data_IF_865863504450
#
_entry.id   IF_865863504450
#
_cell.length_a   1.000
_cell.length_b   1.000
_cell.length_c   1.000
_cell.angle_alpha   90.00
_cell.angle_beta   90.00
_cell.angle_gamma   90.00
#
_symmetry.space_group_name_H-M   'P 1'
#
loop_
_entity.id
_entity.type
_entity.pdbx_description
1 polymer ?
#
# COMPACT_ATOMS: atom_id res chain seq x y z
N UNK A 1 -33.27 10.06 -33.55
CA UNK A 1 -33.82 10.71 -32.62
C UNK A 1 -33.47 10.24 -31.33
N UNK A 2 -32.71 10.34 -30.49
CA UNK A 2 -32.52 9.80 -29.41
C UNK A 2 -33.90 10.54 -28.34
N UNK A 3 -34.65 9.76 -27.81
CA UNK A 3 -35.64 10.01 -26.85
C UNK A 3 -34.98 10.48 -25.52
N UNK A 4 -35.44 11.66 -24.46
CA UNK A 4 -35.05 11.76 -23.69
C UNK A 4 -34.69 10.71 -22.46
N UNK A 5 -36.03 9.71 -22.62
CA UNK A 5 -35.77 8.38 -22.00
C UNK A 5 -34.86 7.60 -21.90
N UNK A 6 -33.75 7.43 -23.12
CA UNK A 6 -33.13 6.51 -23.68
C UNK A 6 -31.94 6.80 -22.96
N UNK A 7 -31.18 8.54 -23.32
CA UNK A 7 -30.15 9.28 -22.56
C UNK A 7 -30.47 8.95 -20.73
N UNK A 8 -31.74 8.92 -20.23
CA UNK A 8 -31.65 8.83 -18.98
C UNK A 8 -31.46 7.15 -18.27
N UNK A 9 -31.77 6.33 -19.41
CA UNK A 9 -31.95 4.90 -18.78
C UNK A 9 -30.12 4.46 -19.04
N UNK A 10 -29.85 5.21 -19.59
CA UNK A 10 -28.18 5.27 -20.17
C UNK A 10 -27.40 5.77 -19.13
N UNK A 11 -27.46 6.85 -18.64
CA UNK A 11 -27.01 7.74 -17.44
C UNK A 11 -26.88 6.70 -16.20
N UNK A 12 -28.09 5.91 -15.69
CA UNK A 12 -28.17 5.12 -14.83
C UNK A 12 -27.94 3.65 -15.04
N UNK A 13 -27.83 3.11 -16.13
CA UNK A 13 -26.54 1.88 -16.69
C UNK A 13 -25.32 2.11 -16.57
N UNK A 14 -24.78 3.33 -16.95
CA UNK A 14 -23.70 3.38 -16.81
C UNK A 14 -22.76 3.94 -15.68
N UNK A 15 -23.95 4.52 -14.30
CA UNK A 15 -23.85 4.47 -12.99
C UNK A 15 -23.43 3.20 -12.12
N UNK A 16 -24.42 2.28 -12.54
CA UNK A 16 -24.21 1.16 -12.18
C UNK A 16 -23.59 0.25 -12.86
N UNK A 17 -22.76 0.07 -13.69
CA UNK A 17 -21.26 -0.25 -14.62
C UNK A 17 -20.06 -0.05 -13.28
N UNK A 18 -20.21 1.57 -13.31
CA UNK A 18 -19.11 2.33 -12.82
C UNK A 18 -19.39 1.66 -11.05
N UNK A 19 -20.16 1.48 -10.58
CA UNK A 19 -20.54 1.23 -9.13
C UNK A 19 -20.21 -0.36 -9.20
N UNK A 20 -20.41 -1.35 -9.90
CA UNK A 20 -19.96 -2.51 -9.67
C UNK A 20 -18.59 -2.64 -10.20
N UNK A 21 -18.12 -2.26 -11.58
CA UNK A 21 -16.82 -2.29 -11.60
C UNK A 21 -15.65 -1.62 -11.19
N UNK A 22 -15.46 -0.34 -10.75
CA UNK A 22 -14.56 0.46 -10.55
C UNK A 22 -14.82 0.56 -8.89
N UNK A 23 -15.30 0.19 -8.23
CA UNK A 23 -15.42 0.28 -6.76
C UNK A 23 -14.55 -0.49 -6.16
N UNK A 24 -14.00 -1.30 -6.72
CA UNK A 24 -13.50 -2.20 -5.82
C UNK A 24 -11.68 -2.25 -6.56
N UNK A 25 -11.55 -1.38 -7.87
CA UNK A 25 -10.45 -0.85 -7.98
C UNK A 25 -10.33 0.60 -7.03
N UNK A 26 -10.97 1.34 -6.94
CA UNK A 26 -10.92 2.59 -6.39
C UNK A 26 -10.60 2.30 -4.31
N UNK A 27 -11.07 0.50 -4.00
CA UNK A 27 -10.85 0.17 -2.46
C UNK A 27 -9.55 -0.34 -2.44
N UNK A 28 -9.02 -0.94 -3.33
CA UNK A 28 -7.70 -1.54 -3.87
C UNK A 28 -6.89 -0.11 -3.91
N UNK A 29 -6.83 1.01 -4.94
CA UNK A 29 -6.04 2.23 -4.92
C UNK A 29 -6.13 2.93 -3.66
N UNK A 30 -7.23 3.35 -2.69
CA UNK A 30 -7.39 3.59 -1.27
C UNK A 30 -6.45 3.07 -0.36
N UNK A 31 -6.48 1.66 -0.29
CA UNK A 31 -5.79 0.92 0.63
C UNK A 31 -4.38 0.59 0.54
N UNK A 32 -3.93 0.36 -0.73
CA UNK A 32 -2.47 0.84 -0.94
C UNK A 32 -2.35 2.32 -0.63
N UNK A 33 -2.57 3.28 -1.44
CA UNK A 33 -2.62 4.85 -0.73
C UNK A 33 -2.11 4.89 0.70
N UNK A 34 -3.19 4.28 1.20
CA UNK A 34 -3.64 4.54 2.68
C UNK A 34 -1.77 3.70 3.72
N UNK A 35 -1.50 2.61 2.95
CA UNK A 35 -0.70 1.87 3.78
C UNK A 35 0.35 2.76 3.31
N UNK A 36 0.94 2.99 2.36
CA UNK A 36 2.30 3.70 2.08
C UNK A 36 2.34 5.28 2.32
N UNK A 37 1.53 5.89 2.52
CA UNK A 37 1.33 7.52 3.74
C UNK A 37 1.44 6.76 4.50
N UNK A 38 0.72 5.86 5.33
CA UNK A 38 1.33 5.64 6.56
C UNK A 38 2.51 5.64 7.20
N UNK A 39 3.13 4.18 6.50
CA UNK A 39 4.34 3.92 6.33
C UNK A 39 5.56 5.06 6.45
N UNK A 40 5.15 5.88 5.36
CA UNK A 40 6.37 7.22 5.26
C UNK A 40 6.14 8.22 6.27
N UNK A 41 4.96 8.13 6.90
CA UNK A 41 4.82 9.22 7.87
C UNK A 41 5.38 8.14 9.12
N UNK A 42 5.20 7.50 9.00
CA UNK A 42 6.09 6.23 10.70
C UNK A 42 7.39 6.71 10.61
N UNK A 43 7.90 6.92 9.15
CA UNK A 43 9.43 6.46 9.07
C UNK A 43 9.58 7.76 9.43
N UNK A 44 9.35 8.78 8.76
CA UNK A 44 9.78 10.23 8.98
C UNK A 44 9.58 10.52 10.52
N UNK A 45 8.67 10.51 11.10
CA UNK A 45 8.54 10.35 12.57
C UNK A 45 9.65 9.84 13.52
N UNK A 46 9.90 8.40 13.16
CA UNK A 46 11.41 7.43 13.60
C UNK A 46 12.37 8.25 13.66
N UNK A 47 12.50 8.67 12.40
CA UNK A 47 13.89 9.83 12.32
C UNK A 47 13.70 10.86 13.11
N UNK A 48 13.05 11.80 12.81
CA UNK A 48 12.48 12.94 14.02
C UNK A 48 12.80 12.65 15.63
N UNK A 49 12.38 11.61 15.83
CA UNK A 49 12.26 10.76 17.43
C UNK A 49 13.73 10.32 17.64
N UNK A 50 14.52 9.65 16.95
CA UNK A 50 16.09 9.36 17.09
C UNK A 50 17.08 11.17 16.90
N UNK A 51 16.79 11.57 16.56
CA UNK A 51 17.47 13.19 16.41
C UNK A 51 16.90 13.85 17.60
N UNK A 52 15.84 13.48 17.98
CA UNK A 52 15.93 14.20 19.55
C UNK A 52 15.99 13.45 20.98
N UNK A 53 16.01 12.15 20.89
CA UNK A 53 16.12 11.10 21.86
C UNK A 53 17.90 11.17 21.75
N UNK A 54 18.98 11.35 20.55
CA UNK A 54 20.29 11.82 20.19
C UNK A 54 20.50 13.41 21.13
N UNK A 55 20.05 14.38 20.90
CA UNK A 55 19.87 15.61 21.16
C UNK A 55 19.51 15.51 22.87
N UNK A 56 18.67 15.11 23.18
CA UNK A 56 18.48 15.03 24.71
C UNK A 56 19.23 13.79 25.60
N UNK A 57 19.99 13.59 25.00
CA UNK A 57 21.07 12.35 25.35
C UNK A 57 22.35 13.48 25.86
N UNK A 58 22.75 14.34 24.70
CA UNK A 58 23.42 14.99 24.57
C UNK A 58 23.44 16.23 25.96
N UNK A 59 21.87 16.48 25.47
CA UNK A 59 21.82 17.35 27.08
C UNK A 59 22.04 16.94 28.28
N UNK A 60 21.28 15.70 28.62
CA UNK A 60 21.45 15.21 30.33
C UNK A 60 23.04 14.90 30.36
N UNK A 61 23.92 14.66 29.10
CA UNK A 61 25.46 14.75 29.42
C UNK A 61 25.59 16.14 30.29
N UNK A 62 25.09 17.10 29.65
CA UNK A 62 25.69 18.91 29.70
C UNK A 62 25.40 19.24 31.26
N UNK A 63 24.29 18.46 31.61
CA UNK A 63 23.69 18.88 32.91
C UNK A 63 24.43 17.90 34.06
N UNK A 64 24.68 16.91 33.52
CA UNK A 64 25.56 16.02 33.97
C UNK A 64 27.16 16.42 34.27
N UNK A 65 27.86 16.96 33.60
CA UNK A 65 28.88 17.65 33.37
C UNK A 65 29.21 18.64 34.26
N UNK A 66 27.83 19.99 34.08
CA UNK A 66 28.04 21.19 34.90
C UNK A 66 27.46 20.93 35.78
N UNK A 67 26.74 19.85 36.45
CA UNK A 67 26.54 19.64 37.91
C UNK A 67 27.84 18.96 39.25
N UNK A 68 28.64 18.04 38.08
CA UNK A 68 29.71 17.88 38.43
C UNK A 68 30.97 19.07 38.62
N UNK A 69 31.32 19.60 38.07
CA UNK A 69 32.07 20.92 37.67
C UNK A 69 31.80 21.62 38.71
N UNK A 70 30.87 21.89 39.04
CA UNK A 70 30.29 23.26 39.97
C UNK A 70 30.09 23.13 41.21
N UNK A 71 28.99 21.60 41.42
CA UNK A 71 28.85 21.14 43.00
C UNK A 71 29.91 20.37 43.28
N UNK A 72 30.55 19.13 42.62
CA UNK A 72 30.78 17.95 42.57
C UNK A 72 29.88 16.68 43.15
N UNK A 73 28.47 16.87 42.56
CA UNK A 73 27.12 16.35 43.20
C UNK A 73 26.46 16.01 41.68
N UNK A 74 25.62 15.03 41.73
CA UNK A 74 24.92 14.78 40.78
C UNK A 74 24.01 15.83 40.61
N UNK A 75 23.28 15.89 38.97
CA UNK A 75 22.17 17.05 38.87
C UNK A 75 21.17 17.10 39.22
N UNK A 76 20.27 18.49 40.16
CA UNK A 76 19.07 18.61 40.70
C UNK A 76 18.30 17.75 39.89
N UNK A 77 17.05 16.80 41.00
CA UNK A 77 16.05 15.80 40.56
C UNK A 77 14.98 16.42 39.18
N UNK A 78 14.92 17.89 39.42
CA UNK A 78 14.21 18.71 39.04
C UNK A 78 14.97 19.13 37.48
N UNK A 79 15.84 19.23 37.42
CA UNK A 79 16.63 19.49 35.75
C UNK A 79 16.48 18.41 35.02
N UNK A 80 16.41 17.40 35.80
CA UNK A 80 16.44 15.74 34.98
C UNK A 80 14.88 15.90 34.34
N UNK A 81 13.87 15.93 35.79
CA UNK A 81 12.57 15.79 35.48
C UNK A 81 11.72 16.86 33.93
N UNK A 82 12.24 18.44 33.85
CA UNK A 82 12.44 19.08 33.01
C UNK A 82 12.94 19.20 31.98
N UNK A 83 14.33 18.32 31.82
CA UNK A 83 14.61 17.99 30.55
C UNK A 83 13.64 16.99 29.75
N UNK A 84 13.34 15.72 30.64
CA UNK A 84 12.43 14.44 30.47
C UNK A 84 10.79 15.36 29.42
N UNK A 85 10.18 16.29 30.41
CA UNK A 85 9.21 16.93 30.05
C UNK A 85 9.54 17.81 28.69
N UNK A 86 10.46 18.34 28.69
CA UNK A 86 11.04 18.84 27.48
C UNK A 86 10.94 17.76 26.15
N UNK A 87 11.75 16.58 26.09
CA UNK A 87 11.63 15.39 25.10
C UNK A 87 10.13 15.29 24.89
N UNK A 88 9.55 14.92 25.81
CA UNK A 88 8.32 14.36 25.72
C UNK A 88 7.43 15.58 24.79
N UNK A 89 7.04 16.70 25.29
CA UNK A 89 6.50 17.79 24.44
C UNK A 89 7.38 18.05 23.06
N UNK A 90 8.30 18.11 22.54
CA UNK A 90 9.20 17.72 21.71
C UNK A 90 8.83 16.67 20.73
N UNK A 91 8.85 15.49 21.08
CA UNK A 91 7.75 13.90 20.70
C UNK A 91 6.94 14.30 20.00
N UNK A 92 5.64 15.00 20.90
CA UNK A 92 4.31 15.26 20.80
C UNK A 92 4.36 16.54 19.62
N UNK A 93 4.95 17.23 19.45
CA UNK A 93 5.19 17.97 18.45
C UNK A 93 5.63 17.79 17.29
N UNK A 94 6.76 16.87 17.24
CA UNK A 94 7.17 15.78 16.15
C UNK A 94 6.11 15.29 15.43
N UNK A 95 5.16 14.63 16.10
CA UNK A 95 3.88 13.84 15.43
C UNK A 95 2.95 14.45 15.11
N UNK A 96 2.64 15.80 15.62
CA UNK A 96 1.59 16.40 15.31
C UNK A 96 2.50 16.83 14.33
N UNK A 97 3.53 17.47 13.24
CA UNK A 97 4.12 18.06 12.49
C UNK A 97 3.79 17.01 11.33
N UNK A 98 4.47 15.59 11.73
CA UNK A 98 4.33 14.36 10.91
C UNK A 98 3.06 14.23 10.67
N UNK A 99 2.05 14.32 11.00
CA UNK A 99 0.46 13.93 10.29
C UNK A 99 -0.13 15.16 9.64
N UNK A 100 0.64 16.37 10.26
CA UNK A 100 -0.06 17.48 9.37
C UNK A 100 0.74 17.28 7.74
N UNK A 101 1.52 16.55 7.53
CA UNK A 101 1.52 16.03 6.14
C UNK A 101 1.22 15.07 5.38
N UNK A 102 0.07 14.44 6.03
CA UNK A 102 -0.82 13.55 5.04
C UNK A 102 -1.07 14.28 4.13
N UNK A 103 -2.16 15.20 3.57
CA UNK A 103 -2.75 15.70 2.52
C UNK A 103 -1.52 15.79 1.26
N UNK A 104 -0.76 16.08 1.67
CA UNK A 104 0.53 15.97 0.39
C UNK A 104 1.13 14.98 0.12
N UNK A 105 1.40 13.85 1.47
CA UNK A 105 1.70 12.85 0.82
C UNK A 105 0.89 11.98 0.30
N UNK A 106 -0.66 12.34 1.09
CA UNK A 106 -1.73 11.37 -0.15
C UNK A 106 -1.82 11.48 -1.42
N UNK A 107 -1.74 12.83 -1.38
CA UNK A 107 -1.63 13.74 -3.57
C UNK A 107 -0.57 13.10 -3.93
N UNK A 108 0.47 13.10 -3.43
CA UNK A 108 1.43 12.22 -4.63
C UNK A 108 1.46 10.88 -4.58
N UNK A 109 0.69 10.08 -3.77
CA UNK A 109 0.67 8.43 -3.75
C UNK A 109 -0.30 8.19 -4.63
N UNK A 110 -1.56 9.11 -4.51
CA UNK A 110 -2.50 9.12 -5.66
C UNK A 110 -1.78 9.50 -7.20
N UNK A 111 -1.06 10.16 -7.20
CA UNK A 111 -0.29 10.68 -8.23
C UNK A 111 0.37 10.20 -9.06
N UNK A 112 0.90 8.65 -8.70
CA UNK A 112 1.49 7.26 -8.84
C UNK A 112 0.25 6.64 -9.72
N UNK A 113 -0.81 6.58 -8.83
CA UNK A 113 -1.44 5.58 -9.75
C UNK A 113 -1.96 5.84 -11.07
N UNK A 114 -1.28 5.48 -12.22
CA UNK A 114 -1.97 5.88 -13.62
C UNK A 114 -3.21 4.06 -14.28
N UNK A 115 -3.92 4.85 -14.70
CA UNK A 115 -5.25 4.59 -15.37
C UNK A 115 -5.16 4.51 -16.90
N UNK A 116 -5.07 3.22 -17.69
CA UNK A 116 -4.86 3.77 -19.02
C UNK A 116 -6.24 2.96 -19.44
N UNK A 117 -6.76 3.94 -20.66
CA UNK A 117 -7.91 3.48 -21.44
C UNK A 117 -7.09 2.56 -22.64
N UNK A 118 -7.59 1.63 -23.10
CA UNK A 118 -7.48 1.09 -24.33
C UNK A 118 -8.16 1.41 -25.54
N UNK A 119 -6.79 1.90 -26.56
CA UNK A 119 -7.05 2.48 -27.98
C UNK A 119 -8.39 1.95 -28.43
N UNK A 120 -9.07 2.92 -29.25
CA UNK A 120 -10.26 2.45 -30.34
C UNK A 120 -9.88 1.96 -30.96
N UNK A 121 -8.79 1.80 -31.98
CA UNK A 121 -8.47 0.59 -32.19
C UNK A 121 -8.10 -1.03 -32.44
N UNK A 122 -8.06 -1.13 -31.02
CA UNK A 122 -7.78 -2.52 -30.31
C UNK A 122 -8.97 -3.62 -30.86
N UNK A 123 -9.07 -4.83 -30.77
CA UNK A 123 -10.15 -5.82 -31.39
C UNK A 123 -11.06 -5.62 -30.04
N UNK A 124 -10.45 -5.38 -28.65
CA UNK A 124 -11.31 -5.96 -27.57
C UNK A 124 -12.65 -4.55 -27.57
N UNK A 125 -12.22 -3.57 -28.11
CA UNK A 125 -13.23 -2.40 -27.99
C UNK A 125 -14.13 -2.66 -29.54
N UNK A 126 -13.39 -2.84 -30.61
CA UNK A 126 -14.36 -3.18 -32.11
C UNK A 126 -15.63 -4.25 -31.60
N UNK A 127 -14.72 -5.08 -31.71
CA UNK A 127 -15.70 -6.68 -31.40
C UNK A 127 -15.65 -7.06 -29.94
N UNK A 128 -16.36 -6.30 -29.18
CA UNK A 128 -16.67 -6.69 -27.97
C UNK A 128 -17.64 -8.08 -27.57
N UNK A 129 -17.14 -9.32 -27.15
CA UNK A 129 -17.53 -10.61 -27.35
C UNK A 129 -19.00 -10.85 -26.19
N UNK A 130 -19.84 -9.50 -26.63
CA UNK A 130 -20.80 -9.58 -25.98
C UNK A 130 -22.03 -9.90 -26.98
N UNK A 131 -22.05 -11.13 -27.03
CA UNK A 131 -22.76 -11.70 -27.84
C UNK A 131 -24.02 -11.41 -28.32
N UNK A 132 -24.23 -10.45 -28.92
CA UNK A 132 -25.85 -9.66 -29.92
C UNK A 132 -25.65 -9.24 -31.17
N UNK A 133 -25.00 -8.32 -31.11
CA UNK A 133 -25.25 -7.79 -32.83
C UNK A 133 -25.10 -9.35 -33.91
N UNK A 134 -24.19 -10.07 -33.78
CA UNK A 134 -23.98 -11.16 -34.91
C UNK A 134 -25.33 -11.29 -35.17
N UNK A 135 -25.90 -11.78 -34.13
CA UNK A 135 -27.16 -13.33 -34.22
C UNK A 135 -28.76 -12.86 -35.09
N UNK A 136 -28.78 -11.20 -34.61
CA UNK A 136 -30.08 -10.83 -35.65
C UNK A 136 -30.12 -10.95 -36.58
N UNK A 137 -29.03 -11.20 -37.73
CA UNK A 137 -28.88 -11.16 -39.13
C UNK A 137 -29.50 -12.58 -39.73
N UNK A 138 -30.02 -13.56 -38.71
CA UNK A 138 -30.07 -14.80 -39.17
C UNK A 138 -31.51 -15.49 -38.54
N UNK A 139 -32.01 -14.50 -38.41
CA UNK A 139 -34.00 -14.63 -38.12
C UNK A 139 -34.59 -14.02 -39.16
N UNK A 140 -34.50 -14.46 -40.32
CA UNK A 140 -35.39 -13.38 -41.43
C UNK A 140 -35.25 -14.29 -42.74
N UNK A 141 -35.03 -15.53 -42.75
CA UNK A 141 -35.61 -16.60 -44.45
C UNK A 141 -35.53 -18.22 -43.74
N UNK A 142 -36.81 -18.61 -43.49
CA UNK A 142 -37.76 -19.37 -43.91
C UNK A 142 -39.41 -19.38 -43.13
N UNK A 143 -39.92 -19.37 -43.30
CA UNK A 143 -41.30 -19.40 -43.79
C UNK A 143 -41.62 -19.61 -45.29
N UNK A 144 -41.58 -20.96 -45.69
CA UNK A 144 -41.69 -21.67 -47.51
C UNK A 144 -41.45 -22.79 -46.93
N UNK A 145 -42.26 -24.29 -46.54
CA UNK A 145 -42.76 -25.02 -47.69
C UNK A 145 -41.17 -26.21 -47.99
N UNK A 146 -41.73 -27.48 -47.51
CA UNK A 146 -41.56 -28.67 -48.72
C UNK A 146 -39.91 -29.61 -48.21
N UNK A 147 -40.18 -30.59 -47.82
CA UNK A 147 -39.02 -31.64 -48.92
C UNK A 147 -38.17 -32.44 -48.09
N UNK A 148 -38.75 -33.69 -47.92
CA UNK A 148 -38.02 -34.83 -47.26
C UNK A 148 -36.10 -34.96 -47.54
N UNK A 149 -35.52 -35.70 -46.50
CA UNK A 149 -34.50 -36.29 -47.20
C UNK A 149 -33.32 -37.00 -46.03
N UNK A 150 -32.93 -37.37 -45.66
CA UNK A 150 -31.10 -38.20 -45.60
C UNK A 150 -30.45 -37.54 -44.15
N UNK A 151 -30.07 -38.70 -43.17
CA UNK A 151 -28.62 -39.45 -42.91
C UNK A 151 -27.70 -38.44 -42.47
N UNK A 152 -27.67 -38.64 -40.91
CA UNK A 152 -26.27 -39.30 -40.41
C UNK A 152 -26.10 -38.09 -39.87
N UNK A 153 -24.86 -39.12 -38.85
CA UNK A 153 -24.37 -37.47 -37.44
C UNK A 153 -22.86 -37.58 -37.21
N UNK A 154 -22.67 -36.43 -35.65
CA UNK A 154 -21.92 -36.80 -34.94
C UNK A 154 -20.63 -36.11 -35.48
N UNK A 155 -19.91 -35.59 -34.37
CA UNK A 155 -18.80 -35.17 -34.37
C UNK A 155 -18.68 -33.19 -33.67
N UNK A 156 -18.34 -33.49 -32.60
CA UNK A 156 -17.24 -33.92 -31.65
C UNK A 156 -16.13 -32.54 -31.91
N UNK A 157 -16.02 -31.82 -31.08
CA UNK A 157 -15.69 -30.58 -30.52
C UNK A 157 -13.64 -31.11 -30.58
N UNK A 158 -13.29 -29.68 -30.76
CA UNK A 158 -11.71 -29.67 -30.47
C UNK A 158 -11.31 -28.47 -30.13
N UNK A 159 -10.63 -27.66 -29.20
CA UNK A 159 -10.23 -26.91 -28.46
C UNK A 159 -8.99 -27.06 -28.73
N UNK A 160 -8.27 -25.89 -29.73
CA UNK A 160 -6.52 -26.25 -29.56
C UNK A 160 -6.18 -24.67 -29.03
N UNK A 161 -5.67 -24.85 -27.54
CA UNK A 161 -4.90 -23.29 -27.32
C UNK A 161 -3.29 -23.61 -28.24
N UNK A 162 -2.57 -22.74 -28.64
CA UNK A 162 -1.83 -22.62 -28.88
C UNK A 162 -0.68 -21.30 -28.05
N UNK A 163 0.27 -20.75 -27.34
CA UNK A 163 0.98 -20.29 -26.98
C UNK A 163 2.08 -19.89 -27.41
N UNK A 164 2.35 -18.32 -28.00
CA UNK A 164 3.79 -17.92 -28.20
C UNK A 164 3.38 -16.47 -27.56
N UNK A 165 4.53 -15.55 -27.11
CA UNK A 165 5.54 -15.73 -26.60
C UNK A 165 6.11 -14.03 -26.85
N UNK A 166 6.89 -14.19 -25.69
CA UNK A 166 7.69 -12.63 -25.42
C UNK A 166 7.96 -11.84 -26.47
N UNK A 167 7.63 -10.34 -27.01
CA UNK A 167 9.16 -9.69 -27.52
C UNK A 167 8.76 -8.45 -26.88
N UNK A 168 10.00 -7.56 -26.07
CA UNK A 168 10.05 -6.16 -25.61
C UNK A 168 10.66 -5.44 -27.26
N UNK A 169 10.35 -4.36 -27.20
CA UNK A 169 11.40 -3.35 -27.01
C UNK A 169 11.74 -2.19 -26.10
N UNK A 170 12.16 -1.66 -25.20
CA UNK A 170 12.88 -0.79 -25.12
C UNK A 170 12.89 0.52 -26.04
N UNK A 171 12.27 1.87 -25.67
CA UNK A 171 13.11 3.25 -25.57
C UNK A 171 12.09 3.88 -25.44
N UNK A 172 11.90 4.75 -24.28
CA UNK A 172 12.10 6.50 -24.13
C UNK A 172 12.35 6.82 -23.06
N UNK A 173 13.07 8.33 -23.03
CA UNK A 173 14.24 8.33 -22.10
C UNK A 173 13.10 9.77 -20.84
N UNK A 174 13.38 9.25 -19.51
CA UNK A 174 12.96 9.53 -18.50
C UNK A 174 14.01 10.48 -17.94
N UNK A 175 14.13 11.42 -17.80
CA UNK A 175 14.75 12.66 -17.10
C UNK A 175 14.56 12.15 -15.31
N UNK A 176 15.63 12.09 -14.51
CA UNK A 176 15.12 11.43 -13.33
C UNK A 176 16.01 12.57 -12.44
N UNK A 177 15.17 12.99 -11.43
CA UNK A 177 15.74 13.61 -10.08
C UNK A 177 16.31 12.79 -9.46
N UNK A 178 17.85 12.75 -8.61
CA UNK A 178 18.75 11.44 -8.07
C UNK A 178 18.31 10.91 -7.41
N UNK A 179 19.49 9.70 -6.73
CA UNK A 179 18.88 8.29 -6.11
C UNK A 179 19.34 8.79 -5.06
N UNK A 180 18.97 8.57 -4.14
CA UNK A 180 18.82 8.28 -2.64
C UNK A 180 20.13 7.06 -2.57
N UNK A 181 20.80 7.63 -1.75
CA UNK A 181 22.14 6.78 -1.42
C UNK A 181 21.93 5.44 -0.77
N UNK A 182 22.18 4.42 -1.40
CA UNK A 182 22.08 2.65 -0.99
C UNK A 182 23.67 2.85 -0.55
N UNK A 183 23.86 3.37 0.96
CA UNK A 183 24.85 3.04 1.73
C UNK A 183 24.94 1.31 2.05
N UNK A 184 25.30 0.28 0.55
CA UNK A 184 25.86 -1.17 1.23
C UNK A 184 27.69 -0.86 1.02
N UNK A 185 28.52 -0.44 2.90
CA UNK A 185 29.31 -1.20 3.25
C UNK A 185 29.47 -0.94 4.64
N UNK A 186 29.29 -1.58 5.21
CA UNK A 186 29.86 -2.55 6.66
C UNK A 186 30.91 -3.79 6.45
N UNK A 187 31.57 -3.24 6.56
CA UNK A 187 32.68 -4.85 6.87
C UNK A 187 32.26 -5.86 7.74
N UNK A 188 32.66 -7.63 7.30
CA UNK A 188 32.28 -8.41 8.65
C UNK A 188 32.76 -7.80 10.00
N UNK A 189 31.93 -7.42 11.19
CA UNK A 189 32.75 -7.69 12.61
C UNK A 189 33.35 -8.75 12.77
N UNK A 190 33.98 -8.79 14.23
CA UNK A 190 34.47 -10.10 14.38
C UNK A 190 33.39 -11.18 14.89
N UNK A 191 33.84 -12.46 14.74
CA UNK A 191 32.48 -13.43 15.21
C UNK A 191 33.27 -13.41 17.00
N UNK A 192 32.18 -12.81 17.92
CA UNK A 192 32.43 -13.37 19.18
C UNK A 192 31.53 -14.84 19.50
N UNK A 193 32.64 -15.55 20.20
CA UNK A 193 31.67 -16.98 20.83
C UNK A 193 30.72 -16.41 21.75
N UNK A 194 29.58 -17.05 21.24
CA UNK A 194 28.60 -17.33 22.75
C UNK A 194 28.77 -18.28 23.34
N UNK A 195 28.72 -18.43 24.73
CA UNK A 195 28.53 -19.05 25.47
C UNK A 195 27.08 -19.86 25.80
N UNK A 196 27.10 -20.60 26.08
CA UNK A 196 25.85 -21.99 25.70
C UNK A 196 25.44 -21.42 27.54
N UNK A 197 24.42 -21.15 27.76
CA UNK A 197 23.98 -21.32 29.03
C UNK A 197 22.62 -20.02 29.37
N UNK A 198 21.34 -20.53 29.23
CA UNK A 198 20.78 -19.90 29.53
C UNK A 198 19.75 -20.66 29.62
N UNK A 199 19.31 -21.69 30.62
CA UNK A 199 17.68 -22.49 31.19
C UNK A 199 16.69 -21.77 31.09
N UNK A 200 15.49 -21.95 31.53
CA UNK A 200 14.62 -21.66 31.50
C UNK A 200 14.26 -20.72 32.63
N UNK A 201 13.63 -19.62 33.07
CA UNK A 201 13.49 -19.05 34.40
C UNK A 201 12.49 -20.06 34.98
N UNK A 202 12.89 -19.93 36.53
CA UNK A 202 12.08 -20.52 37.51
C UNK A 202 10.43 -20.13 37.85
N UNK A 203 9.45 -20.58 37.99
CA UNK A 203 7.85 -20.27 37.94
C UNK A 203 7.76 -19.39 39.48
N UNK A 204 6.69 -18.61 39.18
CA UNK A 204 6.79 -17.27 40.33
C UNK A 204 5.96 -18.08 41.79
N UNK A 205 6.43 -17.49 42.68
CA UNK A 205 5.74 -18.29 43.58
C UNK A 205 3.98 -17.76 44.35
N UNK A 206 3.80 -19.25 44.67
CA UNK A 206 2.28 -19.10 45.31
C UNK A 206 1.87 -18.50 46.46
N UNK A 207 1.05 -17.30 46.38
CA UNK A 207 0.54 -16.84 47.17
C UNK A 207 -0.10 -17.31 48.56
N UNK A 208 0.60 -17.33 49.71
CA UNK A 208 -0.04 -17.89 50.67
C UNK A 208 -1.10 -17.04 50.98
N UNK A 209 -2.35 -17.61 51.02
CA UNK A 209 -3.81 -17.06 51.74
C UNK A 209 -3.60 -17.11 53.20
N UNK A 210 -3.64 -15.80 53.53
CA UNK A 210 -4.21 -16.10 54.90
C UNK A 210 -5.56 -15.24 54.94
N UNK A 211 -6.34 -16.57 55.94
CA UNK A 211 -8.00 -16.21 56.60
C UNK A 211 -7.36 -15.60 57.76
N UNK A 212 -8.30 -14.67 57.87
CA UNK A 212 -8.46 -13.61 58.62
C UNK A 212 -9.13 -14.20 59.92
N UNK A 213 -8.85 -13.78 60.69
CA UNK A 213 -9.84 -13.43 62.48
C UNK A 213 -9.69 -12.11 62.42
#
# INVERSE_FOLDING_TARGET
MACDCEAKGLDVAVKQAEDRMMRSIYTEIRSWVRGHAQDYILEYFRLLTDQRKTAHSAHLDRITAHAYHYYHAPPHPTQIAEAQASLKRGIDEDWQASVQRYPEVLEYFFGLVELTLPAEDEPAVKDPPLGSLQNFRKVNRRSGSGGAGGGGPGGGGSAAVAPVGYRDPAALHSQTPPPMPRLDRRTPGPRERRPSGFGPPPPPPTASYYPGY
#
